data_IF_239390615169
#
_entry.id   IF_239390615169
#
_cell.length_a   1.000
_cell.length_b   1.000
_cell.length_c   1.000
_cell.angle_alpha   90.00
_cell.angle_beta   90.00
_cell.angle_gamma   90.00
#
_symmetry.space_group_name_H-M   'P 1'
#
loop_
_entity.id
_entity.type
_entity.pdbx_description
1 polymer ?
#
# COMPACT_ATOMS: atom_id res chain seq x y z
N UNK A 1 -23.85 18.73 2.96
CA UNK A 1 -23.36 20.15 4.10
C UNK A 1 -22.33 20.84 4.48
N UNK A 2 -22.14 21.67 3.75
CA UNK A 2 -20.38 22.24 4.00
C UNK A 2 -20.22 23.40 5.12
N UNK A 3 -21.31 23.24 6.23
CA UNK A 3 -21.56 23.77 7.55
C UNK A 3 -20.61 22.87 8.64
N UNK A 4 -20.80 21.29 8.08
CA UNK A 4 -20.10 20.88 9.15
C UNK A 4 -19.09 20.76 9.79
N UNK A 5 -18.55 20.46 10.63
CA UNK A 5 -17.08 20.25 11.37
C UNK A 5 -16.32 19.28 10.49
N UNK A 6 -16.67 18.62 10.14
CA UNK A 6 -16.42 17.33 8.95
C UNK A 6 -15.41 18.57 7.89
N UNK A 7 -15.45 19.28 7.70
CA UNK A 7 -15.19 20.38 6.15
C UNK A 7 -14.20 21.53 6.27
N UNK A 8 -13.93 21.22 8.28
CA UNK A 8 -12.83 22.61 8.35
C UNK A 8 -11.30 22.52 7.74
N UNK A 9 -10.90 20.86 7.27
CA UNK A 9 -9.81 20.88 6.77
C UNK A 9 -9.84 21.05 5.14
N UNK A 10 -10.80 21.12 4.27
CA UNK A 10 -11.26 21.13 2.97
C UNK A 10 -10.81 22.38 2.14
N UNK A 11 -10.09 22.54 1.36
CA UNK A 11 -9.74 23.86 0.75
C UNK A 11 -11.54 23.56 -0.07
N UNK A 12 -12.08 24.97 -0.41
CA UNK A 12 -13.44 25.09 -0.66
C UNK A 12 -13.32 26.22 -1.44
N UNK A 13 -13.70 26.62 -2.93
CA UNK A 13 -14.16 25.38 -4.11
C UNK A 13 -12.75 24.51 -4.24
N UNK A 14 -12.69 23.20 -4.20
CA UNK A 14 -11.85 22.51 -5.00
C UNK A 14 -11.44 22.77 -5.74
N UNK A 15 -9.96 22.65 -6.36
CA UNK A 15 -9.28 23.19 -7.68
C UNK A 15 -9.49 21.51 -8.14
N UNK A 16 -10.39 21.77 -9.22
CA UNK A 16 -10.28 20.30 -9.69
C UNK A 16 -8.98 20.21 -10.80
N UNK A 17 -8.99 21.46 -11.66
CA UNK A 17 -8.18 21.52 -12.86
C UNK A 17 -6.78 20.91 -11.90
N UNK A 18 -6.31 21.72 -10.99
CA UNK A 18 -5.03 21.80 -10.59
C UNK A 18 -4.68 20.25 -9.87
N UNK A 19 -6.01 19.35 -9.38
CA UNK A 19 -5.78 18.12 -9.04
C UNK A 19 -5.34 17.27 -10.74
N UNK A 20 -6.75 17.45 -11.53
CA UNK A 20 -6.20 16.76 -13.24
C UNK A 20 -5.05 16.94 -13.44
N UNK A 21 -4.73 18.09 -13.26
CA UNK A 21 -3.32 18.13 -14.06
C UNK A 21 -2.02 17.98 -13.11
N UNK A 22 -2.21 17.48 -12.05
CA UNK A 22 -0.99 17.30 -10.49
C UNK A 22 -1.23 15.59 -11.08
N UNK A 23 -2.09 14.75 -11.19
CA UNK A 23 -2.60 13.17 -10.75
C UNK A 23 -2.10 12.52 -12.70
N UNK A 24 -2.97 13.66 -13.22
CA UNK A 24 -2.53 13.24 -15.00
C UNK A 24 -3.50 11.88 -15.04
N UNK A 25 -3.97 11.66 -16.39
CA UNK A 25 -4.59 10.15 -17.27
C UNK A 25 -3.74 9.95 -17.76
N UNK A 26 -3.96 8.20 -17.54
CA UNK A 26 -4.77 7.61 -16.96
C UNK A 26 -4.77 7.50 -15.35
N UNK A 27 -6.08 7.32 -14.46
CA UNK A 27 -5.58 7.54 -13.22
C UNK A 27 -6.63 6.65 -12.86
N UNK A 28 -6.39 5.79 -10.98
CA UNK A 28 -7.23 5.56 -10.42
C UNK A 28 -8.02 6.24 -9.70
N UNK A 29 -9.25 5.37 -9.38
CA UNK A 29 -10.13 6.79 -8.21
C UNK A 29 -10.84 5.09 -7.55
N UNK A 30 -10.19 5.76 -5.85
CA UNK A 30 -10.20 4.74 -5.24
C UNK A 30 -10.63 4.95 -3.84
N UNK A 31 -11.17 3.99 -3.45
CA UNK A 31 -11.76 4.17 -1.59
C UNK A 31 -10.18 4.38 -0.94
N UNK A 32 -10.57 5.35 0.26
CA UNK A 32 -9.17 5.71 0.98
C UNK A 32 -9.48 4.43 2.30
N UNK A 33 -10.63 3.76 2.24
CA UNK A 33 -10.77 2.31 3.22
C UNK A 33 -11.40 1.19 2.73
N UNK A 34 -10.89 0.03 2.23
CA UNK A 34 -11.31 -0.66 1.53
C UNK A 34 -10.21 -1.85 0.95
N UNK A 35 -11.09 -2.94 0.58
CA UNK A 35 -9.91 -3.80 -0.54
C UNK A 35 -10.84 -4.74 -1.58
N UNK A 36 -10.52 -5.64 -2.31
CA UNK A 36 -10.93 -6.36 -3.11
C UNK A 36 -11.29 -5.92 -4.28
N UNK A 37 -10.96 -4.57 -4.92
CA UNK A 37 -11.37 -3.63 -5.69
C UNK A 37 -12.51 -3.31 -5.95
N UNK A 38 -13.69 -3.39 -4.34
CA UNK A 38 -14.84 -2.88 -4.48
C UNK A 38 -14.73 -1.39 -4.26
N UNK A 39 -15.45 -0.33 -5.67
CA UNK A 39 -15.50 0.84 -5.96
C UNK A 39 -14.06 1.39 -6.40
N UNK A 40 -13.30 0.28 -6.97
CA UNK A 40 -11.96 1.09 -7.78
C UNK A 40 -12.25 1.33 -9.57
N UNK A 41 -12.01 2.45 -9.87
CA UNK A 41 -12.47 2.94 -10.96
C UNK A 41 -11.03 3.47 -11.63
N UNK A 42 -10.44 2.44 -13.22
CA UNK A 42 -9.61 2.98 -13.82
C UNK A 42 -10.47 4.16 -14.55
N UNK A 43 -9.86 5.71 -15.06
CA UNK A 43 -10.65 6.63 -15.73
C UNK A 43 -9.60 7.48 -16.88
N UNK A 44 -10.10 7.59 -17.66
CA UNK A 44 -9.15 8.47 -18.79
C UNK A 44 -9.39 10.02 -19.19
N UNK A 45 -10.89 10.23 -18.47
CA UNK A 45 -10.72 11.51 -18.44
C UNK A 45 -12.14 12.37 -17.41
N UNK A 46 -12.53 13.38 -17.40
CA UNK A 46 -12.97 13.73 -16.76
C UNK A 46 -14.80 14.23 -16.40
N UNK A 47 -14.75 13.32 -17.29
CA UNK A 47 -16.68 12.77 -17.90
C UNK A 47 -16.65 11.81 -16.90
N UNK A 48 -15.47 10.55 -16.94
CA UNK A 48 -15.48 9.63 -16.07
C UNK A 48 -15.18 9.59 -14.60
N UNK A 49 -14.24 10.69 -14.48
CA UNK A 49 -14.39 10.82 -13.48
C UNK A 49 -15.71 11.39 -12.34
N UNK A 50 -15.96 12.30 -13.16
CA UNK A 50 -17.32 12.95 -12.39
C UNK A 50 -18.43 11.97 -12.09
N UNK A 51 -18.71 11.38 -12.96
CA UNK A 51 -19.93 10.20 -13.45
C UNK A 51 -19.61 9.12 -11.93
N UNK A 52 -17.88 8.27 -11.75
CA UNK A 52 -17.54 7.60 -10.50
C UNK A 52 -17.59 8.63 -9.37
N UNK A 53 -17.42 9.61 -9.31
CA UNK A 53 -17.64 10.52 -8.08
C UNK A 53 -18.91 11.01 -7.29
N UNK A 54 -19.87 11.17 -8.73
CA UNK A 54 -21.17 10.82 -8.00
C UNK A 54 -21.47 9.53 -7.64
N UNK A 55 -21.25 8.28 -7.89
CA UNK A 55 -21.71 7.25 -7.60
C UNK A 55 -20.96 6.38 -6.69
N UNK A 56 -20.01 7.38 -6.14
CA UNK A 56 -19.41 6.58 -4.66
C UNK A 56 -19.98 7.75 -3.41
N UNK A 57 -20.98 8.64 -3.73
CA UNK A 57 -21.50 8.74 -2.20
C UNK A 57 -20.72 9.72 -1.62
N UNK A 58 -20.60 9.28 -0.37
CA UNK A 58 -20.31 10.04 1.14
C UNK A 58 -18.41 8.90 1.36
N UNK A 59 -18.36 7.97 0.38
CA UNK A 59 -17.29 7.82 0.50
C UNK A 59 -16.18 8.79 0.12
N UNK A 60 -14.75 8.30 1.46
CA UNK A 60 -13.79 8.99 1.10
C UNK A 60 -12.90 8.31 -0.10
N UNK A 61 -12.37 9.75 -1.28
CA UNK A 61 -11.91 8.60 -2.24
C UNK A 61 -10.78 8.97 -2.64
N UNK A 62 -9.70 8.24 -2.95
CA UNK A 62 -8.43 8.92 -3.42
C UNK A 62 -7.87 8.93 -4.99
N UNK A 63 -7.67 10.10 -5.85
CA UNK A 63 -7.07 9.78 -7.15
C UNK A 63 -5.79 9.91 -7.13
N UNK A 64 -5.28 8.82 -8.01
CA UNK A 64 -4.04 8.38 -7.99
C UNK A 64 -3.29 8.23 -9.37
N UNK A 65 -2.39 8.89 -9.71
CA UNK A 65 -1.45 7.85 -11.01
C UNK A 65 -1.65 7.08 -11.40
N UNK A 66 -1.99 6.66 -12.70
CA UNK A 66 -1.95 5.02 -13.64
C UNK A 66 0.15 4.97 -13.55
N UNK A 67 0.49 3.95 -12.70
CA UNK A 67 2.22 4.06 -12.76
C UNK A 67 2.01 2.78 -13.60
N UNK A 68 2.73 3.09 -15.47
CA UNK A 68 3.02 2.36 -16.18
C UNK A 68 4.50 1.53 -15.43
N UNK A 69 4.45 0.36 -15.93
CA UNK A 69 5.33 -0.30 -15.15
C UNK A 69 5.79 -1.44 -15.87
N UNK A 70 7.26 -2.00 -16.01
CA UNK A 70 7.74 -3.07 -16.97
C UNK A 70 7.69 -4.28 -15.76
N UNK A 71 7.81 -4.09 -14.34
CA UNK A 71 7.56 -5.69 -13.35
C UNK A 71 6.50 -5.13 -12.20
N UNK A 72 5.84 -5.62 -11.75
CA UNK A 72 5.46 -5.29 -10.59
C UNK A 72 5.29 -6.71 -9.76
N UNK A 73 5.54 -6.18 -8.21
CA UNK A 73 5.53 -7.58 -7.31
C UNK A 73 4.95 -6.85 -6.14
N UNK A 74 4.28 -7.67 -5.48
CA UNK A 74 3.46 -8.15 -4.52
C UNK A 74 4.36 -8.74 -3.21
N UNK A 75 4.66 -7.90 -1.88
CA UNK A 75 5.56 -8.19 -1.10
C UNK A 75 4.77 -8.41 0.39
N UNK A 76 4.95 -9.68 0.73
CA UNK A 76 4.73 -10.08 2.21
C UNK A 76 6.15 -9.02 2.85
N UNK A 77 5.29 -8.21 3.91
CA UNK A 77 6.19 -8.10 5.22
C UNK A 77 6.36 -8.73 6.63
N UNK A 78 6.97 -9.47 6.98
CA UNK A 78 6.49 -9.80 8.22
C UNK A 78 7.72 -9.60 9.80
N UNK A 79 6.68 -9.45 10.71
CA UNK A 79 8.25 -8.69 11.82
C UNK A 79 8.72 -7.92 11.49
N UNK A 80 8.40 -7.00 10.13
CA UNK A 80 9.37 -5.25 10.14
C UNK A 80 10.96 -6.38 9.43
N UNK A 81 10.48 -7.60 9.28
CA UNK A 81 12.24 -8.39 9.35
C UNK A 81 11.78 -9.39 8.20
N UNK A 82 11.01 -9.83 7.43
CA UNK A 82 11.17 -10.80 6.75
C UNK A 82 10.29 -10.51 5.65
N UNK A 83 11.34 -10.68 4.44
CA UNK A 83 10.36 -9.83 2.94
C UNK A 83 10.34 -10.79 2.04
N UNK A 84 8.70 -11.51 1.65
CA UNK A 84 8.97 -12.26 0.16
C UNK A 84 8.13 -11.42 -0.72
N UNK A 85 9.23 -11.29 -1.56
CA UNK A 85 8.41 -10.71 -2.76
C UNK A 85 7.73 -11.90 -3.77
N UNK A 86 7.09 -11.32 -4.21
CA UNK A 86 6.02 -12.71 -5.10
C UNK A 86 5.76 -11.34 -6.77
N UNK A 87 6.16 -12.36 -8.26
CA UNK A 87 5.64 -11.48 -8.98
C UNK A 87 4.44 -11.61 -9.00
N UNK A 88 3.74 -10.14 -9.62
CA UNK A 88 2.05 -10.19 -9.57
C UNK A 88 2.22 -9.54 -10.37
N UNK A 89 0.81 -9.37 -10.90
CA UNK A 89 0.08 -8.66 -12.49
C UNK A 89 -1.16 -8.38 -12.67
N UNK A 90 -1.80 -7.26 -11.70
CA UNK A 90 -2.47 -7.14 -11.38
C UNK A 90 -3.81 -6.27 -12.43
N UNK A 91 -3.45 -6.30 -13.85
CA UNK A 91 -4.26 -6.42 -14.66
C UNK A 91 -4.79 -8.19 -14.84
N UNK A 92 -4.27 -8.82 -14.76
CA UNK A 92 -5.01 -10.16 -14.90
C UNK A 92 -6.15 -10.61 -14.02
N UNK A 93 -7.24 -11.41 -14.24
CA UNK A 93 -8.02 -11.92 -13.38
C UNK A 93 -7.44 -12.24 -12.60
N UNK A 94 -8.18 -12.32 -11.38
CA UNK A 94 -7.43 -12.71 -9.83
C UNK A 94 -6.90 -13.92 -9.40
N UNK A 95 -7.41 -14.95 -10.60
CA UNK A 95 -6.59 -16.64 -9.97
C UNK A 95 -5.37 -16.51 -10.84
N UNK A 96 -5.09 -15.33 -11.63
CA UNK A 96 -3.79 -15.34 -12.60
C UNK A 96 -2.78 -14.21 -12.42
N UNK A 97 -3.15 -13.34 -10.59
CA UNK A 97 -2.73 -12.03 -10.96
C UNK A 97 -0.89 -12.82 -10.15
N UNK A 98 -1.03 -14.23 -9.99
CA UNK A 98 0.20 -14.47 -9.32
C UNK A 98 1.40 -15.96 -10.22
N UNK A 99 0.46 -15.75 -11.15
CA UNK A 99 0.82 -16.49 -12.24
C UNK A 99 1.89 -15.88 -13.37
N UNK A 100 2.15 -14.97 -12.77
CA UNK A 100 3.26 -14.57 -13.67
C UNK A 100 5.07 -14.54 -13.57
N UNK A 101 5.73 -14.50 -14.45
CA UNK A 101 7.10 -14.89 -13.64
C UNK A 101 7.63 -12.93 -14.46
N UNK A 102 8.82 -12.43 -13.46
CA UNK A 102 9.33 -11.86 -14.12
C UNK A 102 10.45 -11.42 -13.03
N UNK A 103 11.68 -11.49 -14.78
CA UNK A 103 13.13 -11.53 -14.73
C UNK A 103 13.70 -10.44 -13.93
N UNK A 104 13.47 -10.37 -12.74
CA UNK A 104 13.96 -8.95 -12.58
C UNK A 104 15.49 -8.94 -11.71
N UNK A 105 16.54 -8.14 -12.38
CA UNK A 105 18.21 -7.77 -11.88
C UNK A 105 17.93 -7.83 -9.98
N UNK A 106 18.75 -8.09 -9.56
CA UNK A 106 18.97 -8.75 -8.12
C UNK A 106 18.93 -6.89 -7.52
N UNK A 107 19.64 -6.17 -8.18
CA UNK A 107 19.22 -4.53 -7.64
C UNK A 107 18.06 -4.38 -7.49
N UNK A 108 17.00 -4.34 -8.45
CA UNK A 108 15.70 -4.19 -8.30
C UNK A 108 14.97 -4.84 -7.17
N UNK A 109 15.19 -6.40 -7.23
CA UNK A 109 14.87 -7.05 -6.04
C UNK A 109 15.37 -6.37 -4.31
N UNK A 110 16.58 -6.07 -4.42
CA UNK A 110 17.19 -5.16 -3.31
C UNK A 110 16.40 -4.04 -2.84
N UNK A 111 16.13 -3.13 -3.67
CA UNK A 111 15.47 -2.14 -3.79
C UNK A 111 14.29 -2.38 -3.34
N UNK A 112 13.38 -3.20 -4.05
CA UNK A 112 11.63 -3.60 -3.74
C UNK A 112 12.59 -3.65 -1.79
N UNK A 113 12.81 -4.85 -1.51
CA UNK A 113 13.30 -5.13 -0.15
C UNK A 113 13.83 -3.91 0.96
N UNK A 114 14.18 -3.42 0.32
CA UNK A 114 14.46 -2.29 1.40
C UNK A 114 13.65 -1.18 1.62
N UNK A 115 12.99 -0.90 0.48
CA UNK A 115 11.43 -0.07 0.26
C UNK A 115 10.18 -0.73 1.16
N UNK A 116 10.42 -1.99 1.35
CA UNK A 116 9.42 -3.05 1.82
C UNK A 116 9.49 -2.75 3.49
N UNK A 117 10.63 -3.03 3.84
CA UNK A 117 11.16 -2.80 5.41
C UNK A 117 10.76 -1.56 5.46
N UNK A 118 11.38 -0.73 5.24
CA UNK A 118 11.44 0.73 5.62
C UNK A 118 9.98 1.21 5.81
N UNK A 119 9.07 1.02 4.74
CA UNK A 119 7.72 1.58 4.90
C UNK A 119 7.09 0.49 6.04
N UNK A 120 7.31 -0.68 6.43
CA UNK A 120 6.73 -1.29 7.24
C UNK A 120 7.10 -0.84 8.43
N UNK A 121 8.44 -0.58 8.75
CA UNK A 121 9.37 0.40 10.17
C UNK A 121 8.60 1.78 9.82
N UNK A 122 8.33 2.18 9.00
CA UNK A 122 7.56 3.39 9.17
C UNK A 122 6.49 3.55 9.79
N UNK A 123 4.88 2.22 9.37
CA UNK A 123 3.49 2.20 9.53
C UNK A 123 4.09 1.66 10.91
N UNK A 124 4.70 0.72 11.33
CA UNK A 124 4.93 0.22 12.45
C UNK A 124 4.17 -1.37 12.38
N UNK A 125 3.79 -1.61 11.31
CA UNK A 125 3.12 -2.88 10.86
C UNK A 125 3.34 -4.15 11.41
N UNK A 126 3.49 -4.79 11.98
CA UNK A 126 4.33 -6.53 12.42
C UNK A 126 3.70 -7.66 10.85
N UNK A 127 2.39 -6.85 10.33
CA UNK A 127 1.91 -8.19 9.26
C UNK A 127 1.58 -7.01 7.86
N UNK A 128 1.77 -6.60 6.58
CA UNK A 128 1.30 -6.51 5.89
C UNK A 128 1.88 -6.80 4.69
N UNK A 129 0.98 -6.50 3.52
CA UNK A 129 1.45 -6.54 1.95
C UNK A 129 1.84 -4.82 1.43
N UNK A 130 2.57 -5.47 0.42
CA UNK A 130 3.38 -3.64 -0.05
C UNK A 130 3.35 -4.39 -1.78
N UNK A 131 2.90 -3.28 -2.23
CA UNK A 131 2.70 -3.36 -3.92
C UNK A 131 3.64 -2.73 -4.38
N UNK A 132 4.23 -3.19 -5.69
CA UNK A 132 5.61 -2.01 -6.13
C UNK A 132 5.40 -2.32 -7.25
N UNK A 133 5.20 -1.46 -8.29
CA UNK A 133 5.25 -1.03 -10.05
C UNK A 133 6.91 -0.64 -9.71
N UNK A 134 7.30 -1.36 -11.12
CA UNK A 134 8.48 -0.81 -11.45
C UNK A 134 8.71 -0.43 -12.26
N UNK A 135 9.26 0.81 -12.71
CA UNK A 135 8.66 2.17 -13.83
C UNK A 135 10.52 2.99 -14.02
N UNK A 136 10.77 2.02 -14.98
CA UNK A 136 12.66 2.56 -15.05
C UNK A 136 13.41 2.38 -14.40
N UNK A 137 13.38 0.98 -13.63
CA UNK A 137 14.02 0.73 -12.97
C UNK A 137 14.16 1.35 -11.09
N UNK A 138 12.93 1.84 -11.04
CA UNK A 138 12.82 2.25 -10.05
C UNK A 138 11.67 1.96 -9.05
N UNK A 139 11.37 1.45 -7.86
CA UNK A 139 10.16 0.94 -6.92
C UNK A 139 9.58 2.09 -6.67
N UNK A 140 7.90 1.81 -7.61
CA UNK A 140 6.99 2.88 -7.03
C UNK A 140 6.09 2.10 -6.00
N UNK A 141 5.59 2.90 -5.01
CA UNK A 141 4.65 1.84 -3.77
C UNK A 141 3.24 2.79 -4.59
N UNK A 142 2.71 1.31 -4.55
CA UNK A 142 0.90 1.22 -5.48
C UNK A 142 -0.22 1.53 -4.23
N UNK A 143 -0.16 0.24 -3.66
CA UNK A 143 -0.69 0.00 -2.41
C UNK A 143 0.34 -1.17 -0.85
N UNK A 144 0.09 0.00 -0.15
CA UNK A 144 1.29 -0.14 1.38
C UNK A 144 0.51 -0.49 2.46
N UNK A 145 -0.77 -0.14 2.70
CA UNK A 145 -1.35 -0.36 4.08
C UNK A 145 -2.19 -1.00 3.96
N UNK A 146 -2.08 -2.38 4.30
CA UNK A 146 -2.68 -4.20 4.22
C UNK A 146 -2.44 -4.93 5.29
N UNK A 147 -3.06 -4.47 6.32
CA UNK A 147 -2.56 -5.42 7.54
C UNK A 147 -2.80 -6.44 7.70
N UNK A 148 -3.98 -7.01 6.73
CA UNK A 148 -4.51 -8.35 7.16
C UNK A 148 -4.97 -9.03 5.33
N UNK A 149 -3.43 -9.14 4.87
CA UNK A 149 -3.34 -9.69 3.68
C UNK A 149 -4.31 -10.78 3.00
N UNK A 150 -4.38 -10.84 2.16
CA UNK A 150 -4.94 -12.59 1.67
C UNK A 150 -3.77 -12.96 1.23
N UNK A 151 -3.66 -14.21 1.97
CA UNK A 151 -2.88 -15.60 1.56
C UNK A 151 -3.04 -17.27 1.71
N UNK A 152 -4.38 -16.99 1.11
CA UNK A 152 -4.59 -18.00 0.31
C UNK A 152 -3.83 -19.23 -0.38
N UNK A 153 -3.64 -20.33 -0.08
CA UNK A 153 -2.62 -21.04 -0.73
C UNK A 153 -3.23 -20.86 -2.41
N UNK A 154 -4.64 -21.16 -2.01
CA UNK A 154 -4.68 -21.74 -3.87
C UNK A 154 -4.56 -20.27 -4.62
N UNK A 155 -4.40 -18.97 -3.97
CA UNK A 155 -4.13 -17.91 -4.96
C UNK A 155 -2.46 -17.18 -5.08
N UNK A 156 -1.70 -17.46 -4.15
CA UNK A 156 -0.46 -17.16 -3.61
C UNK A 156 0.56 -18.91 -4.09
N UNK A 157 -0.25 -19.85 -4.17
CA UNK A 157 0.79 -20.88 -4.23
C UNK A 157 0.87 -21.44 -2.64
N UNK A 158 1.29 -23.01 -2.91
CA UNK A 158 1.81 -23.11 -1.33
C UNK A 158 2.75 -22.65 -1.09
N UNK A 159 4.12 -23.12 -1.67
CA UNK A 159 5.26 -22.37 -1.11
C UNK A 159 5.23 -21.03 -1.03
N UNK A 160 4.63 -20.17 -0.66
CA UNK A 160 4.44 -18.75 -0.35
C UNK A 160 3.41 -18.84 0.68
N UNK A 161 2.58 -19.82 0.82
CA UNK A 161 1.55 -19.84 2.01
C UNK A 161 2.68 -20.62 3.20
N UNK A 162 2.98 -21.38 2.74
CA UNK A 162 3.79 -22.04 3.95
C UNK A 162 5.25 -21.03 4.62
N UNK A 163 5.11 -20.40 3.50
CA UNK A 163 6.82 -19.49 4.28
C UNK A 163 5.68 -18.26 5.09
N UNK A 164 4.91 -17.91 4.90
CA UNK A 164 3.62 -16.83 5.91
C UNK A 164 3.13 -17.51 7.09
N UNK A 165 3.58 -19.13 6.95
CA UNK A 165 2.53 -19.49 8.11
C UNK A 165 3.69 -19.54 9.10
N UNK A 166 5.16 -20.06 8.33
CA UNK A 166 6.09 -20.06 9.10
C UNK A 166 6.58 -18.39 9.88
N UNK A 167 7.05 -17.95 9.23
CA UNK A 167 7.49 -16.51 9.50
C UNK A 167 5.97 -16.36 10.46
N UNK A 168 4.92 -15.99 9.77
CA UNK A 168 3.89 -15.82 11.36
C UNK A 168 4.09 -16.28 12.52
N UNK A 169 4.30 -17.63 12.29
CA UNK A 169 4.39 -18.41 13.70
C UNK A 169 5.59 -17.98 14.78
N UNK A 170 6.82 -18.00 13.93
CA UNK A 170 7.97 -17.26 14.10
C UNK A 170 7.79 -15.85 14.99
N UNK A 171 7.20 -14.93 14.07
CA UNK A 171 6.50 -13.92 14.95
C UNK A 171 5.82 -13.44 16.36
N UNK A 172 4.96 -14.68 16.13
CA UNK A 172 4.06 -14.67 17.47
C UNK A 172 4.54 -15.09 18.52
N UNK A 173 5.37 -15.98 18.16
CA UNK A 173 6.18 -16.98 19.79
C UNK A 173 7.21 -15.55 19.61
N UNK A 174 7.76 -15.03 19.16
CA UNK A 174 8.78 -14.03 19.41
C UNK A 174 8.49 -12.80 20.47
N UNK A 175 7.09 -12.56 19.65
CA UNK A 175 6.64 -11.25 20.47
C UNK A 175 5.93 -11.99 21.77
N UNK A 176 5.35 -13.03 21.83
CA UNK A 176 4.69 -13.28 22.96
C UNK A 176 5.67 -13.99 24.13
N UNK A 177 7.33 -14.14 23.80
CA UNK A 177 8.57 -14.34 24.80
C UNK A 177 8.66 -13.00 24.92
N UNK A 178 9.29 -11.66 24.21
CA UNK A 178 9.56 -10.53 24.16
C UNK A 178 7.98 -9.73 25.15
N UNK A 179 6.67 -9.88 25.16
CA UNK A 179 5.80 -9.01 25.70
C UNK A 179 6.00 -8.49 27.16
N UNK A 180 6.47 -7.01 27.24
CA UNK A 180 5.91 -6.61 27.97
C UNK A 180 4.63 -5.72 28.36
N UNK A 181 4.28 -6.30 29.61
CA UNK A 181 2.77 -5.54 30.18
C UNK A 181 2.83 -3.83 30.33
N UNK A 182 1.52 -3.31 29.13
CA UNK A 182 1.68 -1.68 29.67
C UNK A 182 2.29 -1.10 28.63
N UNK A 183 3.40 -2.20 27.99
CA UNK A 183 4.37 -1.18 26.88
C UNK A 183 3.07 -0.96 25.65
N UNK A 184 3.30 0.13 25.33
CA UNK A 184 2.62 0.63 23.96
C UNK A 184 4.06 0.57 22.28
N UNK A 185 3.72 -0.77 21.66
CA UNK A 185 4.29 -1.13 20.54
C UNK A 185 3.93 -0.30 19.15
N UNK A 186 3.11 1.24 19.38
CA UNK A 186 2.77 1.65 18.46
C UNK A 186 3.99 2.65 17.96
N UNK A 187 4.29 2.32 16.89
CA UNK A 187 5.44 3.00 16.48
C UNK A 187 5.28 4.69 15.88
N UNK A 188 3.97 4.47 14.95
CA UNK A 188 3.76 5.93 14.47
C UNK A 188 3.70 6.75 15.05
N UNK A 189 3.33 7.07 16.46
CA UNK A 189 3.29 8.12 17.25
C UNK A 189 4.61 8.69 17.13
N UNK A 190 5.89 8.15 17.37
CA UNK A 190 7.33 8.40 17.09
C UNK A 190 7.25 9.57 15.86
N UNK A 191 6.67 9.24 14.33
CA UNK A 191 6.53 9.60 13.30
C UNK A 191 5.96 11.56 13.25
N UNK A 192 4.68 11.32 14.24
CA UNK A 192 3.73 12.33 14.36
C UNK A 192 4.57 13.32 15.16
N UNK A 193 5.21 12.74 16.27
CA UNK A 193 5.94 13.79 17.34
C UNK A 193 7.19 14.16 16.30
N UNK A 194 8.37 13.72 15.51
CA UNK A 194 8.86 14.38 14.68
C UNK A 194 8.32 15.21 13.95
N UNK A 195 7.06 15.20 12.91
CA UNK A 195 6.52 15.97 12.01
C UNK A 195 6.01 17.30 12.71
N UNK A 196 5.85 17.10 14.11
CA UNK A 196 5.48 18.41 14.77
C UNK A 196 6.30 18.90 15.54
N UNK A 197 7.48 18.40 15.67
CA UNK A 197 8.80 18.94 15.78
C UNK A 197 9.65 19.64 14.79
N UNK A 198 9.14 18.94 13.61
CA UNK A 198 9.97 19.62 12.20
C UNK A 198 11.35 18.76 12.69
N UNK A 199 11.57 18.00 13.24
CA UNK A 199 12.64 16.90 13.01
C UNK A 199 12.92 15.80 11.79
N UNK A 200 13.52 15.93 11.39
CA UNK A 200 14.06 14.82 9.75
C UNK A 200 13.54 13.90 10.28
N UNK A 201 12.81 12.67 9.78
CA UNK A 201 12.22 11.44 10.05
C UNK A 201 13.40 10.15 9.59
N UNK A 202 14.57 10.45 9.27
CA UNK A 202 15.74 10.27 9.08
C UNK A 202 16.33 9.88 10.68
N UNK A 203 16.16 10.53 11.44
CA UNK A 203 16.87 10.56 13.18
C UNK A 203 16.22 9.81 13.95
N UNK A 204 14.98 8.72 13.19
CA UNK A 204 13.81 8.55 14.27
C UNK A 204 14.06 6.79 13.34
N UNK A 205 15.19 6.47 13.52
CA UNK A 205 15.27 5.30 12.44
C UNK A 205 16.10 4.92 13.39
#
# INVERSE_FOLDING_TARGET
>A
DTNDKSFRNLGYPLDWEGIFNYVGWPAFFKPFAGGGWKNVYRLHNREEFFRAYNDTGELVMMLQEEVKFDMYFRCYSIDQRHVRIMPYEPRNPFHLRYRTEWHAPKEILQKVEEGVLRLNQYLGYDLNTVEFAIRDGVPVAIDFCNPAPDCEAQFIGEHNFEWVVEAVAEMAIRKAREHVPDRDNLSWGKFLQAAVTRRSLGELA
#
